data_IF_735264727351
#
_entry.id   IF_735264727351
#
_cell.length_a   1.000
_cell.length_b   1.000
_cell.length_c   1.000
_cell.angle_alpha   90.00
_cell.angle_beta   90.00
_cell.angle_gamma   90.00
#
_symmetry.space_group_name_H-M   'P 1'
#
loop_
_entity.id
_entity.type
_entity.pdbx_description
1 polymer ?
#
# COMPACT_ATOMS: atom_id res chain seq x y z
N UNK A 1 -8.69 6.30 25.60
CA UNK A 1 -9.92 5.65 24.63
C UNK A 1 -9.58 6.15 23.12
N UNK A 2 -10.15 7.64 22.64
CA UNK A 2 -9.72 7.85 21.33
C UNK A 2 -9.02 7.26 20.55
N UNK A 3 -7.92 7.57 21.00
CA UNK A 3 -6.73 7.02 20.07
C UNK A 3 -6.51 5.86 19.48
N UNK A 4 -7.07 4.54 20.62
CA UNK A 4 -7.02 3.38 20.94
C UNK A 4 -7.95 3.08 19.69
N UNK A 5 -9.59 3.26 19.46
CA UNK A 5 -10.58 3.28 18.84
C UNK A 5 -10.00 3.81 17.55
N UNK A 6 -9.73 5.13 17.60
CA UNK A 6 -8.74 5.35 15.98
C UNK A 6 -8.15 4.46 15.45
N UNK A 7 -7.13 4.19 15.70
CA UNK A 7 -6.57 2.36 15.85
C UNK A 7 -7.19 1.77 15.47
N UNK A 8 -8.32 1.13 16.57
CA UNK A 8 -8.47 -0.12 15.61
C UNK A 8 -9.86 -0.12 14.49
N UNK A 9 -10.17 1.24 14.28
CA UNK A 9 -11.37 1.70 13.27
C UNK A 9 -9.96 1.66 11.76
N UNK A 10 -8.58 2.09 11.99
CA UNK A 10 -7.64 1.57 11.45
C UNK A 10 -7.45 0.26 10.43
N UNK A 11 -7.30 -0.28 11.64
CA UNK A 11 -7.15 -1.60 11.61
C UNK A 11 -8.55 -2.80 11.13
N UNK A 12 -9.17 -2.68 11.38
CA UNK A 12 -10.58 -3.04 11.10
C UNK A 12 -10.70 -2.44 9.41
N UNK A 13 -10.77 -1.23 8.63
CA UNK A 13 -10.63 -1.34 7.22
C UNK A 13 -9.51 -1.41 6.77
N UNK A 14 -8.54 -1.36 7.20
CA UNK A 14 -6.76 -1.62 5.97
C UNK A 14 -6.32 -3.07 6.21
N UNK A 15 -6.65 -4.02 7.17
CA UNK A 15 -6.28 -4.99 7.75
C UNK A 15 -7.60 -6.61 8.09
N UNK A 16 -6.94 -7.30 7.82
CA UNK A 16 -7.88 -8.89 7.95
C UNK A 16 -7.48 -9.10 9.55
N UNK A 17 -6.69 -7.99 10.63
CA UNK A 17 -6.78 -8.54 11.52
C UNK A 17 -7.66 -8.38 12.90
N UNK A 18 -8.04 -9.53 13.65
CA UNK A 18 -8.81 -9.11 14.41
C UNK A 18 -9.09 -8.12 15.60
N UNK A 19 -9.85 -7.23 15.28
CA UNK A 19 -9.55 -6.10 16.55
C UNK A 19 -10.90 -5.65 16.98
N UNK A 20 -11.26 -4.95 17.99
CA UNK A 20 -12.28 -4.75 18.66
C UNK A 20 -12.99 -3.92 18.06
N UNK A 21 -14.25 -3.81 17.54
CA UNK A 21 -15.29 -3.69 16.52
C UNK A 21 -15.85 -2.03 17.04
N UNK A 22 -15.52 -1.20 16.56
CA UNK A 22 -15.93 0.09 17.35
C UNK A 22 -17.09 0.39 16.30
N UNK A 23 -18.17 1.18 16.72
CA UNK A 23 -19.09 1.84 15.83
C UNK A 23 -18.89 3.17 14.92
N UNK A 24 -18.40 3.29 13.96
CA UNK A 24 -17.71 4.66 12.75
C UNK A 24 -18.41 5.21 13.15
N UNK A 25 -17.92 6.59 13.89
CA UNK A 25 -18.12 7.97 13.94
C UNK A 25 -16.82 9.43 13.51
N UNK A 26 -17.26 10.28 13.16
CA UNK A 26 -16.44 11.06 13.19
C UNK A 26 -15.10 11.38 14.42
N UNK A 27 -15.48 11.14 15.43
CA UNK A 27 -14.29 11.44 16.35
C UNK A 27 -13.09 10.41 16.14
N UNK A 28 -13.44 8.68 15.80
CA UNK A 28 -12.58 7.86 15.49
C UNK A 28 -12.20 7.61 14.29
N UNK A 29 -12.68 8.12 13.41
CA UNK A 29 -12.37 8.00 11.96
C UNK A 29 -11.33 9.67 11.30
N UNK A 30 -11.36 10.85 12.65
CA UNK A 30 -10.84 11.82 12.23
C UNK A 30 -9.71 12.02 11.61
N UNK A 31 -8.61 10.79 12.22
CA UNK A 31 -7.42 10.67 12.35
C UNK A 31 -7.23 8.66 11.73
N UNK A 32 -7.82 8.11 11.24
CA UNK A 32 -7.43 7.12 11.09
C UNK A 32 -6.75 6.61 10.40
N UNK A 33 -6.78 7.28 8.90
CA UNK A 33 -5.70 7.59 7.84
C UNK A 33 -4.09 7.61 8.44
N UNK A 34 -4.06 8.29 9.66
CA UNK A 34 -2.72 8.73 10.09
C UNK A 34 -2.27 7.21 10.80
N UNK A 35 -3.32 6.96 11.12
CA UNK A 35 -2.98 5.09 11.71
C UNK A 35 -2.93 3.89 10.40
N UNK A 36 -3.14 4.42 9.65
CA UNK A 36 -2.94 3.28 8.38
C UNK A 36 -1.46 2.58 8.53
N UNK A 37 -0.31 3.87 8.39
CA UNK A 37 1.26 3.03 8.10
C UNK A 37 1.86 2.10 9.46
N UNK A 38 0.47 1.71 10.82
CA UNK A 38 0.72 1.11 11.66
C UNK A 38 0.72 -0.74 11.01
N UNK A 39 -0.17 -0.50 9.93
CA UNK A 39 -0.61 -1.32 9.06
C UNK A 39 0.48 -1.77 8.79
N UNK A 40 1.42 -0.95 8.06
CA UNK A 40 2.53 -1.47 7.01
C UNK A 40 3.57 -1.84 8.16
N UNK A 41 3.81 -0.84 9.34
CA UNK A 41 4.65 -1.56 10.42
C UNK A 41 4.44 -3.25 10.68
N UNK A 42 3.12 -3.21 10.96
CA UNK A 42 2.56 -4.94 11.45
C UNK A 42 3.33 -5.63 10.25
N UNK A 43 3.02 -5.72 8.48
CA UNK A 43 3.29 -6.45 7.70
C UNK A 43 5.31 -6.82 7.65
N UNK A 44 6.01 -5.10 8.07
CA UNK A 44 6.88 -5.56 7.91
C UNK A 44 7.60 -6.07 9.27
N UNK A 45 7.27 -5.85 10.22
CA UNK A 45 7.62 -6.93 11.25
C UNK A 45 7.27 -8.17 10.89
N UNK A 46 6.43 -8.87 10.79
CA UNK A 46 6.15 -10.52 9.88
C UNK A 46 6.47 -10.83 9.00
N UNK A 47 6.94 -9.72 8.04
CA UNK A 47 8.19 -10.12 6.96
C UNK A 47 9.66 -10.06 7.72
N UNK A 48 9.81 -9.53 8.71
CA UNK A 48 11.25 -10.01 9.42
C UNK A 48 10.99 -11.34 10.01
N UNK A 49 9.96 -11.64 10.84
CA UNK A 49 9.63 -12.67 11.82
C UNK A 49 9.94 -14.13 10.48
N UNK A 50 9.32 -13.59 9.34
CA UNK A 50 9.49 -15.03 8.03
C UNK A 50 11.28 -14.94 7.62
N UNK A 51 12.20 -13.55 8.27
CA UNK A 51 13.42 -13.54 7.58
C UNK A 51 14.08 -13.94 8.32
N UNK A 52 13.87 -14.30 9.75
CA UNK A 52 14.89 -15.24 10.47
C UNK A 52 14.67 -15.75 11.40
N UNK A 53 13.22 -16.81 10.74
CA UNK A 53 12.89 -17.99 10.75
C UNK A 53 13.72 -18.85 9.92
N UNK A 54 14.38 -20.35 10.28
CA UNK A 54 14.76 -21.33 9.71
C UNK A 54 14.34 -21.66 8.71
N UNK A 55 13.32 -21.19 7.97
CA UNK A 55 12.96 -21.69 7.00
C UNK A 55 13.39 -22.25 5.27
N UNK A 56 13.15 -23.00 4.83
CA UNK A 56 13.80 -23.61 3.43
C UNK A 56 13.51 -22.40 2.60
N UNK A 57 14.48 -22.04 1.67
CA UNK A 57 14.36 -20.83 0.77
C UNK A 57 12.94 -20.53 0.03
N UNK A 58 12.51 -21.41 -0.79
CA UNK A 58 10.85 -20.97 -1.45
C UNK A 58 9.81 -20.53 -0.25
N UNK A 59 9.97 -21.93 1.03
CA UNK A 59 9.26 -21.43 2.46
C UNK A 59 8.99 -19.26 2.58
N UNK A 60 10.48 -19.12 2.67
CA UNK A 60 10.46 -17.85 3.21
C UNK A 60 10.28 -16.93 2.11
N UNK A 61 10.55 -17.55 0.57
CA UNK A 61 10.04 -16.35 -0.14
C UNK A 61 8.34 -16.40 -0.35
N UNK A 62 7.88 -17.55 -0.17
CA UNK A 62 6.47 -17.38 -0.10
C UNK A 62 5.89 -16.53 1.52
N UNK A 63 6.65 -16.58 2.36
CA UNK A 63 6.23 -16.15 3.09
C UNK A 63 6.24 -14.58 3.18
N UNK A 64 7.61 -13.83 2.53
CA UNK A 64 7.80 -12.52 2.11
C UNK A 64 6.38 -12.23 1.15
N UNK A 65 6.33 -13.09 0.61
CA UNK A 65 4.83 -12.75 -0.37
C UNK A 65 3.52 -12.62 0.20
N UNK A 66 3.27 -13.94 0.64
CA UNK A 66 1.97 -13.51 1.53
C UNK A 66 1.62 -12.73 2.72
N UNK A 67 3.01 -12.33 3.52
CA UNK A 67 2.25 -11.62 4.72
C UNK A 67 1.53 -10.52 4.60
N UNK A 68 1.69 -9.33 3.44
CA UNK A 68 0.85 -8.82 3.50
C UNK A 68 -0.57 -8.85 3.12
N UNK A 69 -0.56 -9.66 2.05
CA UNK A 69 -2.20 -10.30 1.52
C UNK A 69 -2.74 -10.99 3.02
N UNK A 70 -2.08 -11.72 3.85
CA UNK A 70 -2.94 -12.32 5.08
C UNK A 70 -3.12 -10.91 5.83
N UNK A 71 -2.22 -10.22 5.82
CA UNK A 71 -2.44 -9.29 7.19
C UNK A 71 -3.48 -7.96 6.15
N UNK A 72 -3.73 -7.93 5.06
CA UNK A 72 -4.91 -7.14 4.67
C UNK A 72 -5.68 -7.41 4.22
N UNK A 73 -6.25 -8.89 4.17
CA UNK A 73 -7.12 -9.65 3.56
C UNK A 73 -7.45 -9.89 2.43
N UNK A 74 -6.33 -8.72 1.57
CA UNK A 74 -6.13 -8.71 0.04
C UNK A 74 -7.08 -7.58 -0.17
N UNK A 75 -7.55 -6.86 0.52
CA UNK A 75 -7.95 -5.64 -0.41
C UNK A 75 -7.32 -4.74 -0.96
N UNK A 76 -6.37 -4.65 -0.96
CA UNK A 76 -5.33 -4.06 -2.05
C UNK A 76 -5.20 -4.52 -3.67
N UNK A 77 -5.20 -6.03 -3.05
CA UNK A 77 -5.51 -6.88 -4.21
C UNK A 77 -6.44 -6.72 -5.39
N UNK A 78 -7.15 -6.83 -4.29
CA UNK A 78 -8.78 -6.82 -4.92
C UNK A 78 -8.63 -5.16 -6.22
N UNK A 79 -8.33 -4.41 -5.32
CA UNK A 79 -8.39 -2.60 -5.62
C UNK A 79 -7.02 -2.49 -6.68
N UNK A 80 -6.27 -3.55 -6.48
CA UNK A 80 -5.04 -3.69 -8.18
C UNK A 80 -5.89 -4.08 -9.07
N UNK A 81 -6.53 -5.07 -8.91
CA UNK A 81 -7.22 -6.11 -10.10
C UNK A 81 -8.48 -5.39 -10.70
N UNK A 82 -9.11 -4.85 -9.72
CA UNK A 82 -9.92 -4.03 -10.28
C UNK A 82 -9.43 -2.51 -11.12
N UNK A 83 -8.71 -1.84 -10.58
CA UNK A 83 -7.87 -0.57 -11.29
C UNK A 83 -7.14 -1.73 -12.81
N UNK A 84 -6.48 -2.33 -12.53
CA UNK A 84 -5.86 -3.08 -14.09
C UNK A 84 -6.76 -3.29 -14.81
N UNK A 85 -8.00 -3.89 -14.70
CA UNK A 85 -9.31 -4.46 -15.88
C UNK A 85 -9.81 -2.72 -16.21
N UNK A 86 -9.74 -2.07 -15.29
CA UNK A 86 -10.50 -0.82 -15.82
C UNK A 86 -9.63 0.16 -16.52
N UNK A 87 -8.09 -0.20 -16.43
CA UNK A 87 -7.37 0.98 -16.62
C UNK A 87 -6.85 0.46 -18.54
N UNK A 88 -6.87 -1.28 -18.43
CA UNK A 88 -6.81 -1.92 -19.58
C UNK A 88 -8.09 -1.88 -20.53
N UNK A 89 -9.38 -1.30 -20.31
CA UNK A 89 -10.55 -1.35 -21.09
C UNK A 89 -10.43 -0.43 -22.37
N UNK A 90 -9.38 1.01 -22.31
CA UNK A 90 -9.41 1.40 -23.07
C UNK A 90 -10.57 2.76 -23.45
N UNK A 91 -11.66 2.31 -22.87
CA UNK A 91 -12.69 3.43 -22.75
C UNK A 91 -12.37 4.48 -21.75
N UNK A 92 -13.59 5.81 -21.92
CA UNK A 92 -13.45 6.96 -21.66
C UNK A 92 -13.56 7.08 -19.98
N UNK A 93 -13.67 8.17 -18.94
CA UNK A 93 -13.65 7.86 -17.79
C UNK A 93 -15.08 7.44 -17.30
N UNK A 94 -15.72 7.68 -18.05
CA UNK A 94 -16.88 7.20 -17.20
C UNK A 94 -17.04 5.14 -17.18
N UNK A 95 -16.27 4.88 -18.61
CA UNK A 95 -16.46 3.29 -18.60
C UNK A 95 -15.69 2.82 -18.01
N UNK A 96 -14.76 3.81 -17.36
CA UNK A 96 -13.46 3.11 -16.30
C UNK A 96 -13.98 3.06 -15.02
N UNK A 97 -14.78 3.79 -14.24
CA UNK A 97 -15.49 3.92 -13.10
C UNK A 97 -16.87 3.20 -13.33
N UNK A 98 -17.69 2.63 -14.41
CA UNK A 98 -18.61 2.01 -14.36
C UNK A 98 -17.64 0.45 -13.96
N UNK A 99 -16.38 0.32 -14.80
CA UNK A 99 -16.01 -1.63 -14.73
C UNK A 99 -15.22 -1.27 -13.20
N UNK A 100 -14.96 -0.38 -12.27
CA UNK A 100 -14.54 -0.31 -11.15
C UNK A 100 -15.66 -0.47 -10.13
N UNK A 101 -17.07 -0.68 -10.34
CA UNK A 101 -18.18 -0.90 -9.97
C UNK A 101 -18.92 -2.37 -9.66
N UNK A 102 -18.32 -2.91 -11.24
CA UNK A 102 -18.50 -4.56 -10.99
C UNK A 102 -18.06 -5.37 -10.82
N UNK A 103 -19.10 -6.48 -9.98
CA UNK A 103 -18.35 -7.36 -8.91
C UNK A 103 -17.82 -8.39 -9.47
N UNK A 104 -17.64 -8.44 -10.89
CA UNK A 104 -16.76 -9.40 -11.61
C UNK A 104 -15.58 -9.61 -12.22
N UNK A 105 -14.61 -10.18 -11.96
CA UNK A 105 -13.17 -9.95 -12.16
C UNK A 105 -12.67 -10.38 -13.60
N UNK A 106 -12.28 -9.70 -14.31
CA UNK A 106 -12.35 -9.54 -15.83
C UNK A 106 -10.79 -9.88 -16.30
N UNK A 107 -10.18 -10.36 -17.14
CA UNK A 107 -9.27 -11.14 -17.70
C UNK A 107 -8.10 -10.64 -17.61
N UNK A 108 -8.15 -9.25 -17.88
CA UNK A 108 -6.94 -8.29 -17.55
C UNK A 108 -6.44 -8.35 -16.12
N UNK A 109 -7.20 -8.45 -15.65
CA UNK A 109 -7.36 -8.36 -13.77
C UNK A 109 -6.22 -9.54 -13.27
N UNK A 110 -7.24 -10.60 -14.06
CA UNK A 110 -6.65 -12.35 -13.71
C UNK A 110 -4.85 -12.10 -13.91
N UNK A 111 -4.99 -12.01 -15.35
CA UNK A 111 -3.39 -11.69 -15.90
C UNK A 111 -2.72 -10.84 -15.38
N UNK A 112 -2.86 -9.95 -15.03
CA UNK A 112 -1.74 -9.10 -13.85
C UNK A 112 -1.77 -8.95 -12.31
N UNK A 113 -2.63 -10.00 -11.85
CA UNK A 113 -2.64 -10.78 -10.05
C UNK A 113 -1.45 -11.98 -10.83
N UNK A 114 -1.50 -12.87 -11.97
CA UNK A 114 -0.42 -13.67 -11.88
C UNK A 114 0.50 -13.56 -12.31
N UNK A 115 0.90 -12.03 -12.98
CA UNK A 115 2.18 -11.51 -13.53
C UNK A 115 2.66 -10.62 -12.51
N UNK A 116 1.96 -10.15 -11.18
CA UNK A 116 2.25 -10.15 -10.20
C UNK A 116 3.15 -10.93 -9.03
N UNK A 117 1.73 -11.85 -8.67
CA UNK A 117 2.47 -12.79 -8.03
C UNK A 117 4.06 -13.28 -8.68
N UNK A 118 3.90 -13.80 -9.49
CA UNK A 118 4.98 -14.45 -10.72
C UNK A 118 5.48 -13.30 -10.42
N UNK A 119 6.25 -12.46 -10.30
CA UNK A 119 7.49 -11.36 -10.29
C UNK A 119 7.55 -11.36 -8.95
N UNK A 120 6.69 -11.06 -8.02
CA UNK A 120 6.94 -10.68 -6.58
C UNK A 120 7.77 -12.13 -5.87
N UNK A 121 7.21 -13.74 -6.40
CA UNK A 121 7.54 -14.73 -5.67
C UNK A 121 9.06 -14.77 -6.18
N UNK A 122 9.54 -14.40 -7.63
CA UNK A 122 10.24 -14.36 -7.97
C UNK A 122 11.62 -13.51 -7.12
N UNK A 123 11.32 -12.07 -7.07
CA UNK A 123 12.31 -10.87 -6.51
C UNK A 123 12.63 -11.26 -4.88
N UNK A 124 11.01 -12.15 -4.50
CA UNK A 124 11.27 -12.38 -3.08
C UNK A 124 12.11 -13.45 -2.85
N UNK A 125 12.70 -14.69 -3.46
CA UNK A 125 13.64 -15.39 -3.60
C UNK A 125 14.84 -15.26 -3.44
N UNK A 126 15.24 -14.16 -4.40
CA UNK A 126 16.68 -13.35 -4.48
C UNK A 126 16.76 -12.59 -3.18
N UNK A 127 15.93 -12.01 -2.50
CA UNK A 127 16.27 -11.77 -0.88
C UNK A 127 16.69 -12.15 -0.15
N UNK A 128 18.37 -12.03 -0.18
CA UNK A 128 19.67 -12.24 1.19
C UNK A 128 18.74 -11.29 2.08
N UNK A 129 17.96 -11.81 3.38
CA UNK A 129 17.62 -11.50 4.42
C UNK A 129 18.59 -11.33 5.08
N UNK A 130 19.27 -9.71 5.60
CA UNK A 130 19.93 -9.00 7.14
C UNK A 130 18.76 -8.56 7.64
N UNK A 131 19.18 -7.88 9.36
CA UNK A 131 18.25 -7.07 10.29
C UNK A 131 18.59 -5.90 9.33
N UNK A 132 19.14 -5.43 9.00
CA UNK A 132 18.82 -4.19 8.32
C UNK A 132 18.21 -4.11 6.88
N UNK A 133 18.20 -5.05 5.81
CA UNK A 133 17.14 -5.15 4.58
C UNK A 133 15.69 -5.60 5.32
N UNK A 134 15.62 -6.25 6.21
CA UNK A 134 14.24 -6.11 7.33
C UNK A 134 13.89 -4.74 7.57
N UNK A 135 14.94 -4.20 7.91
CA UNK A 135 14.18 -2.59 8.79
C UNK A 135 14.10 -1.60 7.50
N UNK A 136 14.87 -1.46 5.93
CA UNK A 136 14.91 -1.36 5.58
C UNK A 136 13.33 -1.19 4.86
N UNK A 137 13.04 -2.93 4.63
CA UNK A 137 11.52 -3.14 3.98
C UNK A 137 10.47 -2.83 4.62
N UNK A 138 10.87 -2.85 6.38
CA UNK A 138 9.59 -2.60 7.59
C UNK A 138 9.32 -0.97 6.67
N UNK A 139 10.65 -0.30 7.00
CA UNK A 139 10.31 1.69 6.83
C UNK A 139 9.56 1.94 5.05
N UNK A 140 9.86 0.84 4.05
CA UNK A 140 9.38 1.22 2.60
C UNK A 140 7.77 0.77 3.11
N UNK A 141 7.48 -0.19 3.74
CA UNK A 141 5.83 -0.41 3.69
C UNK A 141 5.10 0.01 4.42
N UNK A 142 5.61 0.92 6.00
CA UNK A 142 5.28 2.26 6.49
C UNK A 142 4.94 3.64 5.67
N UNK A 143 6.63 3.83 4.62
CA UNK A 143 6.33 4.78 3.88
C UNK A 143 5.12 4.83 2.89
N UNK A 144 4.95 3.82 1.86
CA UNK A 144 3.69 3.76 0.82
C UNK A 144 2.25 4.04 1.64
N UNK A 145 2.42 3.44 2.56
CA UNK A 145 0.98 3.42 3.47
C UNK A 145 0.46 4.97 3.69
N UNK A 146 1.75 5.35 4.28
CA UNK A 146 1.86 7.14 4.72
C UNK A 146 1.34 8.01 3.51
N UNK A 147 2.08 7.79 2.22
CA UNK A 147 1.89 7.98 1.04
C UNK A 147 0.38 8.08 0.64
N UNK A 148 -0.03 6.53 0.42
CA UNK A 148 -1.41 6.28 0.01
C UNK A 148 -2.59 7.01 1.15
N UNK A 149 -2.14 7.36 1.87
CA UNK A 149 -2.97 7.95 3.21
C UNK A 149 -3.15 9.19 3.42
N UNK A 150 -1.67 9.86 2.67
CA UNK A 150 -1.69 11.35 2.34
C UNK A 150 -2.62 11.84 0.98
N UNK A 151 -2.68 10.76 -0.15
CA UNK A 151 -3.55 10.60 -1.18
C UNK A 151 -4.71 10.92 -1.43
N UNK A 152 -5.43 9.92 -0.18
CA UNK A 152 -6.65 10.08 0.36
C UNK A 152 -7.02 11.66 0.57
N UNK A 153 -6.09 12.43 1.70
CA UNK A 153 -6.34 13.71 2.05
C UNK A 153 -6.06 14.63 1.14
N UNK A 154 -5.30 14.74 0.42
CA UNK A 154 -4.85 15.81 -0.83
C UNK A 154 -5.44 16.25 -2.03
N UNK A 155 -5.52 14.70 -2.83
CA UNK A 155 -5.97 14.66 -3.97
C UNK A 155 -7.24 14.97 -4.13
N UNK A 156 -8.00 14.87 -5.87
CA UNK A 156 -9.48 15.26 -6.02
C UNK A 156 -10.01 13.66 -5.53
N UNK A 157 -11.20 13.46 -5.30
CA UNK A 157 -11.82 12.34 -5.30
C UNK A 157 -12.64 11.99 -6.61
N UNK A 158 -12.34 10.78 -7.25
CA UNK A 158 -13.06 10.75 -8.33
C UNK A 158 -14.42 9.88 -7.81
N UNK A 159 -15.15 9.80 -7.40
CA UNK A 159 -16.27 9.48 -6.58
C UNK A 159 -16.76 10.29 -5.63
N UNK A 160 -18.27 10.66 -5.03
CA UNK A 160 -18.81 11.40 -4.10
C UNK A 160 -19.12 9.74 -3.04
N UNK A 161 -18.99 8.40 -3.55
CA UNK A 161 -19.42 7.48 -2.68
C UNK A 161 -18.38 6.66 -2.53
N UNK A 162 -18.34 5.28 -1.38
CA UNK A 162 -17.54 4.52 -1.46
C UNK A 162 -16.49 4.53 0.00
N UNK A 163 -15.42 3.97 0.49
CA UNK A 163 -14.99 3.90 1.81
C UNK A 163 -13.90 5.33 1.81
N UNK A 164 -13.21 5.36 0.36
CA UNK A 164 -12.12 5.97 0.21
C UNK A 164 -12.90 7.83 0.59
N UNK A 165 -14.16 8.07 -0.21
CA UNK A 165 -14.65 8.92 -0.16
C UNK A 165 -15.14 9.25 1.61
N UNK A 166 -16.14 8.37 2.08
CA UNK A 166 -16.32 8.26 3.70
C UNK A 166 -14.89 8.83 4.46
N UNK A 167 -13.86 8.31 4.25
CA UNK A 167 -12.82 8.57 5.28
C UNK A 167 -12.04 9.95 5.09
N UNK A 168 -12.08 10.27 3.80
CA UNK A 168 -11.69 11.54 3.15
C UNK A 168 -12.97 12.79 3.57
N UNK A 169 -14.10 12.41 3.55
CA UNK A 169 -15.44 13.39 4.36
C UNK A 169 -14.86 13.57 5.83
N UNK A 170 -14.48 12.36 6.56
CA UNK A 170 -14.37 12.36 8.26
C UNK A 170 -13.23 12.60 8.26
N UNK A 171 -12.13 12.87 7.54
CA UNK A 171 -10.61 13.59 7.76
C UNK A 171 -10.75 14.54 8.42
N UNK A 172 -9.74 15.05 9.47
CA UNK A 172 -9.08 16.49 9.39
C UNK A 172 -8.13 16.44 8.16
N UNK A 173 -8.34 16.92 7.39
CA UNK A 173 -7.91 16.71 5.95
C UNK A 173 -6.40 17.58 5.85
N UNK A 174 -6.50 18.96 7.17
CA UNK A 174 -5.37 19.46 7.11
C UNK A 174 -4.31 19.11 7.91
N UNK A 175 -4.93 17.97 9.44
CA UNK A 175 -3.80 17.72 10.37
C UNK A 175 -3.72 16.85 9.76
N UNK A 176 -4.49 15.50 8.94
CA UNK A 176 -3.51 14.08 8.36
C UNK A 176 -2.53 14.44 7.39
N UNK A 177 -2.97 15.42 6.59
CA UNK A 177 -1.90 15.52 5.18
C UNK A 177 -0.52 16.39 6.32
N UNK A 178 -0.48 17.08 6.93
CA UNK A 178 0.71 17.63 7.60
C UNK A 178 1.49 16.60 8.35
N UNK A 179 0.30 15.35 8.89
CA UNK A 179 0.77 14.20 9.54
C UNK A 179 2.11 13.60 8.58
N UNK A 180 1.03 13.22 7.88
CA UNK A 180 1.57 12.22 6.98
C UNK A 180 2.76 12.66 6.03
N UNK A 181 2.87 14.03 5.66
CA UNK A 181 3.77 14.30 5.04
C UNK A 181 5.16 14.69 5.78
N UNK A 182 5.00 14.77 6.97
CA UNK A 182 5.81 15.17 8.16
C UNK A 182 6.41 13.49 8.08
N UNK A 183 5.60 12.43 8.28
CA UNK A 183 6.04 11.05 8.62
C UNK A 183 6.39 10.44 7.37
N UNK A 184 6.24 10.84 5.81
CA UNK A 184 6.49 10.58 4.77
C UNK A 184 8.14 10.99 4.68
N UNK A 185 8.21 12.78 5.07
CA UNK A 185 9.91 12.60 5.04
C UNK A 185 10.76 12.32 6.13
N UNK A 186 10.35 11.96 6.93
CA UNK A 186 11.29 11.67 7.95
C UNK A 186 11.41 9.92 8.01
N UNK A 187 10.07 9.16 7.41
CA UNK A 187 10.79 7.58 6.80
C UNK A 187 11.69 7.62 5.17
N UNK A 188 11.64 8.93 4.43
CA UNK A 188 12.78 8.92 3.02
C UNK A 188 14.21 9.01 3.76
N UNK A 189 13.67 10.38 4.55
CA UNK A 189 15.18 10.26 5.66
C UNK A 189 16.40 9.35 6.28
N UNK A 190 15.18 8.29 6.83
CA UNK A 190 15.47 7.07 7.46
C UNK A 190 15.79 6.17 6.54
N UNK A 191 15.30 6.01 5.55
CA UNK A 191 15.88 5.00 4.20
C UNK A 191 16.94 5.47 3.35
N UNK A 192 17.09 7.05 3.41
CA UNK A 192 18.73 7.48 3.20
C UNK A 192 19.73 7.44 3.90
N UNK A 193 19.70 7.60 4.94
CA UNK A 193 20.30 7.05 6.42
C UNK A 193 20.82 5.84 6.43
N UNK A 194 20.01 4.61 6.23
CA UNK A 194 20.09 3.53 6.08
C UNK A 194 20.66 2.95 4.81
N UNK A 195 20.83 3.83 3.84
CA UNK A 195 21.50 3.05 2.26
C UNK A 195 20.01 2.81 1.73
N UNK A 196 18.92 2.61 2.04
CA UNK A 196 17.62 2.77 1.10
C UNK A 196 17.01 3.31 0.37
N UNK A 197 17.96 4.81 0.16
CA UNK A 197 17.98 5.77 -1.52
C UNK A 197 16.68 5.44 -2.10
N UNK A 198 17.16 4.41 -2.84
CA UNK A 198 16.59 3.88 -4.46
C UNK A 198 14.84 3.16 -3.71
N UNK A 199 14.76 2.97 -2.69
CA UNK A 199 13.92 2.51 -1.94
C UNK A 199 13.00 3.85 -2.06
N UNK A 200 13.35 4.69 -1.30
CA UNK A 200 12.77 6.59 -1.08
C UNK A 200 12.31 6.88 -2.75
N UNK A 201 12.73 6.84 -3.61
CA UNK A 201 12.80 6.80 -5.27
C UNK A 201 11.72 6.84 -5.82
N UNK A 202 11.59 5.22 -5.58
CA UNK A 202 10.79 4.54 -6.14
C UNK A 202 9.46 4.63 -5.90
N UNK A 203 9.31 4.89 -4.35
CA UNK A 203 8.08 5.36 -3.51
C UNK A 203 7.32 6.53 -4.40
N UNK A 204 8.38 7.79 -4.23
CA UNK A 204 7.78 9.01 -4.31
C UNK A 204 7.64 9.08 -6.46
N UNK A 205 8.42 8.43 -6.81
CA UNK A 205 8.08 8.30 -8.38
C UNK A 205 7.23 7.46 -8.80
N UNK A 206 6.85 6.65 -7.76
CA UNK A 206 5.24 5.87 -8.21
C UNK A 206 3.97 6.60 -7.27
N UNK A 207 4.53 7.81 -6.23
CA UNK A 207 3.51 8.63 -5.86
C UNK A 207 3.21 9.50 -6.84
N UNK A 208 3.86 10.34 -7.13
CA UNK A 208 3.64 11.25 -9.00
C UNK A 208 2.85 10.81 -9.74
N UNK A 209 3.55 9.64 -9.88
CA UNK A 209 2.59 8.59 -11.33
C UNK A 209 0.86 8.20 -10.96
N UNK A 210 0.99 8.02 -9.50
CA UNK A 210 -0.41 7.40 -8.74
C UNK A 210 -1.10 8.77 -9.35
N UNK A 211 -0.57 10.12 -8.25
CA UNK A 211 -1.42 11.37 -8.74
C UNK A 211 -1.67 11.70 -10.29
N UNK A 212 -0.72 11.34 -11.54
CA UNK A 212 -0.90 11.20 -13.10
C UNK A 212 -2.02 10.00 -13.46
N UNK A 213 -1.94 9.20 -13.05
CA UNK A 213 -3.22 8.46 -13.15
C UNK A 213 -4.40 8.45 -12.77
N UNK A 214 -4.57 9.29 -11.44
CA UNK A 214 -5.56 9.21 -10.83
C UNK A 214 -6.37 10.45 -11.59
N UNK A 215 -5.91 11.70 -11.95
CA UNK A 215 -6.64 12.64 -12.15
C UNK A 215 -6.37 12.20 -13.65
N UNK A 216 -6.21 12.17 -14.32
CA UNK A 216 -5.80 12.23 -16.20
C UNK A 216 -7.11 10.91 -16.28
N UNK A 217 -7.04 9.21 -15.67
CA UNK A 217 -7.43 8.63 -16.08
C UNK A 217 -8.89 8.32 -15.50
N UNK A 218 -9.25 8.75 -14.02
CA UNK A 218 -10.35 8.27 -13.34
C UNK A 218 -10.74 10.01 -12.75
N UNK A 219 -10.10 11.16 -12.83
CA UNK A 219 -10.53 12.36 -12.60
C UNK A 219 -10.61 12.76 -11.22
N UNK A 220 -9.52 11.71 -10.77
CA UNK A 220 -9.16 11.25 -9.22
C UNK A 220 -9.20 10.54 -8.57
N UNK A 221 -9.02 10.10 -7.36
CA UNK A 221 -8.79 8.92 -6.61
C UNK A 221 -10.11 7.67 -6.20
N UNK A 222 -9.66 6.61 -6.45
CA UNK A 222 -10.86 5.63 -5.58
C UNK A 222 -9.94 4.82 -4.44
N UNK A 223 -10.46 4.04 -4.02
CA UNK A 223 -10.33 2.81 -2.97
C UNK A 223 -9.45 2.18 -3.73
N UNK A 224 -9.92 1.30 -5.06
CA UNK A 224 -9.49 0.68 -5.69
C UNK A 224 -7.84 1.01 -6.26
N UNK A 225 -7.87 2.29 -6.69
CA UNK A 225 -6.59 2.55 -7.19
C UNK A 225 -5.49 3.03 -5.99
N UNK A 226 -6.24 3.26 -5.10
CA UNK A 226 -4.89 3.51 -3.93
C UNK A 226 -4.90 1.94 -3.47
N UNK A 227 -5.18 1.16 -3.52
CA UNK A 227 -4.70 -0.26 -3.61
C UNK A 227 -4.07 -0.66 -4.86
N UNK A 228 -4.45 -0.65 -5.79
CA UNK A 228 -3.14 -0.29 -6.91
C UNK A 228 -1.96 0.41 -7.04
N UNK A 229 -1.82 1.12 -6.39
CA UNK A 229 -0.58 2.34 -5.79
C UNK A 229 0.37 1.07 -4.86
N UNK A 230 -0.58 1.27 -3.63
CA UNK A 230 0.32 -0.14 -2.99
C UNK A 230 1.49 -0.88 -3.49
N UNK A 231 0.20 -2.07 -4.14
CA UNK A 231 0.67 -3.17 -5.21
C UNK A 231 1.98 -2.50 -5.87
N UNK A 232 1.48 -1.66 -6.56
CA UNK A 232 2.69 -1.15 -7.76
C UNK A 232 4.41 -0.99 -6.61
N UNK A 233 3.42 0.18 -5.97
CA UNK A 233 4.79 0.61 -5.18
C UNK A 233 5.78 -0.77 -4.68
N UNK A 234 4.72 -1.71 -3.79
CA UNK A 234 5.39 -2.72 -3.03
C UNK A 234 6.37 -3.37 -4.04
N UNK A 235 5.62 -3.68 -4.92
CA UNK A 235 6.21 -4.88 -6.16
C UNK A 235 7.67 -3.65 -6.76
N UNK A 236 8.10 -2.91 -7.05
CA UNK A 236 9.17 -1.89 -7.62
C UNK A 236 9.84 -1.72 -6.37
N UNK A 237 8.94 -1.17 -5.27
CA UNK A 237 10.37 -0.89 -4.21
C UNK A 237 11.20 -2.35 -3.98
N UNK A 238 10.37 -3.73 -4.03
CA UNK A 238 11.15 -4.89 -3.63
C UNK A 238 11.95 -5.07 -4.60
N UNK A 239 12.03 -4.41 -6.09
CA UNK A 239 12.82 -4.80 -7.08
C UNK A 239 14.19 -4.28 -7.07
N UNK A 240 13.90 -2.92 -6.48
CA UNK A 240 14.89 -1.97 -6.12
C UNK A 240 15.60 -2.47 -5.03
N UNK A 241 15.32 -3.09 -3.96
CA UNK A 241 15.57 -3.45 -2.98
C UNK A 241 16.62 -4.74 -3.57
N UNK A 242 16.25 -5.66 -4.01
CA UNK A 242 16.51 -6.95 -4.95
C UNK A 242 17.94 -6.17 -5.65
N UNK A 243 17.67 -5.04 -6.87
CA UNK A 243 18.55 -5.04 -7.19
C UNK A 243 19.89 -4.16 -6.41
N UNK A 244 19.85 -3.11 -5.40
CA UNK A 244 20.77 -2.39 -4.68
C UNK A 244 21.60 -3.91 -4.17
N UNK A 245 20.50 -4.90 -3.51
CA UNK A 245 21.56 -6.07 -3.20
C UNK A 245 22.39 -6.78 -3.92
N UNK A 246 22.60 -7.24 -5.54
CA UNK A 246 23.12 -7.18 -6.75
C UNK A 246 24.47 -6.73 -6.91
N UNK A 247 23.94 -5.30 -6.50
CA UNK A 247 25.31 -4.14 -6.89
C UNK A 247 25.68 -3.63 -6.09
N UNK A 248 25.64 -4.33 -4.52
CA UNK A 248 26.71 -4.67 -3.30
C UNK A 248 26.01 -3.48 -2.68
N UNK A 249 25.13 -2.41 -2.79
CA UNK A 249 24.42 -1.56 -1.88
C UNK A 249 24.51 -1.89 -0.84
N UNK A 250 23.93 -3.32 -0.61
CA UNK A 250 23.02 -3.42 0.83
C UNK A 250 23.13 -4.78 0.87
#
# INVERSE_FOLDING_TARGET
MIVLQTIAVAFAMFSAVPVPQFAWNEKNMRYALCAFPLVGLLCGALWCVCGVLPLPAPARAAGFCLVPVWVTGGIHLDGYADTCDALASYGDREKKLEILKDPHCGAFAVIRLCSYFAAYLCLAACVQFTPRVGALWTLALVLERALSGLAVAAFPMAKNTGLAHTFACAADRKVVRNVLTVLAVLLCGALLALGGGALAAVAILLFLWYHHVAVQQLGGITGDLAGWFLQKTELWMLAALCACQWGGLL
#
